data_IF_002353781331
#
_entry.id   IF_002353781331
#
_cell.length_a   1.000
_cell.length_b   1.000
_cell.length_c   1.000
_cell.angle_alpha   90.00
_cell.angle_beta   90.00
_cell.angle_gamma   90.00
#
_symmetry.space_group_name_H-M   'P 1'
#
loop_
_entity.id
_entity.type
_entity.pdbx_description
1 polymer ?
#
# COMPACT_ATOMS: atom_id res chain seq x y z
N UNK A 1 -15.32 -6.38 8.67
CA UNK A 1 -14.37 -6.33 9.90
C UNK A 1 -13.15 -5.78 9.58
N UNK A 2 -12.16 -5.04 10.61
CA UNK A 2 -10.56 -4.78 10.52
C UNK A 2 -9.83 -5.89 10.64
N UNK A 3 -8.75 -5.58 9.38
CA UNK A 3 -7.63 -6.73 9.70
C UNK A 3 -6.89 -6.50 8.40
N UNK A 4 -5.97 -7.50 8.26
CA UNK A 4 -5.45 -8.03 6.80
C UNK A 4 -4.79 -9.22 6.78
N UNK A 5 -4.78 -9.82 6.14
CA UNK A 5 -3.84 -10.93 5.30
C UNK A 5 -2.89 -10.62 5.18
N UNK A 6 -1.80 -11.14 5.21
CA UNK A 6 -0.37 -11.00 5.07
C UNK A 6 0.68 -12.35 4.63
N UNK A 7 1.26 -12.07 3.49
CA UNK A 7 1.87 -13.14 3.30
C UNK A 7 3.04 -14.28 4.43
N UNK A 8 3.31 -15.32 4.24
CA UNK A 8 4.02 -15.83 5.61
C UNK A 8 5.77 -15.96 5.56
N UNK A 9 6.22 -15.27 4.43
CA UNK A 9 7.24 -15.25 4.32
C UNK A 9 7.77 -13.47 4.09
N UNK A 10 8.78 -13.14 4.61
CA UNK A 10 9.40 -11.61 4.53
C UNK A 10 9.42 -11.65 2.79
N UNK A 11 9.76 -10.57 2.23
CA UNK A 11 10.20 -10.11 1.02
C UNK A 11 11.43 -8.72 1.37
N UNK A 12 12.47 -8.71 0.44
CA UNK A 12 13.30 -7.82 0.35
C UNK A 12 12.56 -6.54 -0.78
N UNK A 13 13.42 -6.81 -1.78
CA UNK A 13 13.54 -6.09 -3.28
C UNK A 13 12.41 -7.09 -4.31
N UNK A 14 11.54 -6.02 -4.63
CA UNK A 14 10.49 -7.02 -5.61
C UNK A 14 9.61 -5.79 -6.27
N UNK A 15 8.84 -6.32 -7.09
CA UNK A 15 7.66 -5.32 -8.14
C UNK A 15 6.53 -5.76 -7.65
N UNK A 16 5.91 -5.22 -6.76
CA UNK A 16 4.65 -5.93 -6.39
C UNK A 16 3.43 -5.60 -7.37
N UNK A 17 2.57 -6.28 -7.93
CA UNK A 17 1.51 -6.20 -8.68
C UNK A 17 0.00 -6.51 -8.05
N UNK A 18 -0.95 -5.58 -7.98
CA UNK A 18 -2.08 -5.97 -7.49
C UNK A 18 -3.39 -5.38 -8.17
N UNK A 19 -3.98 -5.79 -8.52
CA UNK A 19 -5.47 -5.11 -8.61
C UNK A 19 -6.40 -5.83 -8.17
N UNK A 20 -7.38 -4.20 -8.11
CA UNK A 20 -8.96 -4.38 -6.91
C UNK A 20 -9.62 -3.65 -7.58
N UNK A 21 -10.51 -3.94 -6.94
CA UNK A 21 -12.23 -3.76 -7.31
C UNK A 21 -12.80 -3.26 -6.55
N UNK A 22 -13.80 -1.82 -6.30
CA UNK A 22 -14.67 -2.39 -5.30
C UNK A 22 -15.80 -3.03 -5.87
N UNK A 23 -17.00 -3.48 -4.62
CA UNK A 23 -17.68 -4.22 -5.27
C UNK A 23 -18.97 -3.46 -4.95
N UNK A 24 -19.09 -2.68 -3.90
CA UNK A 24 -19.92 -1.58 -4.14
C UNK A 24 -19.69 -0.29 -4.05
N UNK A 25 -19.88 0.38 -3.11
CA UNK A 25 -19.71 1.82 -2.73
C UNK A 25 -18.00 1.47 -2.57
N UNK A 26 -17.56 2.79 -2.86
CA UNK A 26 -15.95 3.09 -2.78
C UNK A 26 -15.57 3.15 -1.56
N UNK A 27 -14.44 2.65 -0.70
CA UNK A 27 -15.06 3.35 0.68
C UNK A 27 -13.04 2.52 0.77
N UNK A 28 -12.65 2.09 1.89
CA UNK A 28 -11.20 1.93 2.12
C UNK A 28 -10.48 0.79 2.24
N UNK A 29 -9.20 0.72 1.60
CA UNK A 29 -8.61 -0.64 1.83
C UNK A 29 -7.17 -0.13 1.36
N UNK A 30 -6.30 -0.93 1.70
CA UNK A 30 -4.64 -0.48 1.31
C UNK A 30 -3.66 -2.31 1.28
N UNK A 31 -2.89 -1.49 0.61
CA UNK A 31 -1.61 -2.59 0.55
C UNK A 31 -0.37 -2.10 1.65
N UNK A 32 -0.09 -3.16 2.04
CA UNK A 32 1.06 -3.17 3.13
C UNK A 32 2.53 -3.62 2.45
N UNK A 33 3.13 -2.70 3.14
CA UNK A 33 4.76 -3.29 2.43
C UNK A 33 5.31 -3.28 3.19
N UNK A 34 6.93 -4.03 4.05
CA UNK A 34 7.40 -4.06 4.82
C UNK A 34 6.78 -4.23 6.18
N UNK A 35 6.16 -4.99 6.51
CA UNK A 35 5.10 -5.36 7.67
C UNK A 35 6.11 -5.78 8.52
N UNK A 36 6.65 -5.18 9.16
CA UNK A 36 7.30 -5.88 10.24
C UNK A 36 6.88 -6.86 11.31
N UNK A 37 7.47 -8.01 12.10
CA UNK A 37 7.04 -8.79 12.92
C UNK A 37 6.04 -8.46 14.46
N UNK A 38 5.18 -9.20 14.87
CA UNK A 38 4.62 -8.85 15.91
C UNK A 38 3.29 -8.80 15.56
N UNK A 39 3.05 -9.28 17.22
CA UNK A 39 1.43 -9.32 17.51
C UNK A 39 0.61 -8.13 17.76
N UNK A 40 0.62 -7.56 16.88
CA UNK A 40 -0.35 -5.79 17.15
C UNK A 40 -0.71 -5.77 16.09
N UNK A 41 -1.99 -4.93 16.36
CA UNK A 41 -3.63 -4.90 14.95
C UNK A 41 -2.96 -3.93 14.34
N UNK A 42 -1.86 -3.08 14.26
CA UNK A 42 -1.09 -2.28 13.51
C UNK A 42 0.42 -2.09 13.79
N UNK A 43 1.01 -3.15 12.99
CA UNK A 43 2.31 -3.93 13.37
C UNK A 43 3.25 -2.23 12.09
N UNK A 44 4.13 -2.43 12.48
CA UNK A 44 5.39 -1.25 11.72
C UNK A 44 5.08 -1.69 10.41
N UNK A 45 4.75 -0.78 9.45
CA UNK A 45 4.78 -0.81 8.17
C UNK A 45 4.64 0.52 7.08
N UNK A 46 4.75 0.04 6.05
CA UNK A 46 4.27 1.44 5.04
C UNK A 46 3.09 0.87 4.17
N UNK A 47 1.52 1.66 3.94
CA UNK A 47 0.97 1.48 3.51
C UNK A 47 0.76 2.03 2.66
N UNK A 48 0.39 1.49 1.05
CA UNK A 48 -0.18 1.94 0.10
C UNK A 48 -1.42 1.93 -0.13
N UNK A 49 -1.85 3.29 0.19
CA UNK A 49 -3.36 3.95 0.29
C UNK A 49 -4.03 3.51 -0.38
N UNK A 50 -5.40 2.63 -0.64
CA UNK A 50 -6.62 2.61 -1.68
C UNK A 50 -8.01 3.35 -1.30
N UNK A 51 -7.54 4.11 -0.24
CA UNK A 51 -9.09 4.86 0.12
C UNK A 51 -9.39 5.60 -1.56
N UNK A 52 -10.89 5.54 -1.39
CA UNK A 52 -11.33 6.21 -2.45
C UNK A 52 -10.78 7.94 -2.41
N UNK A 53 -10.44 7.82 -3.73
CA UNK A 53 -9.26 9.46 -3.93
C UNK A 53 -8.29 9.78 -3.16
N UNK A 54 -7.54 8.71 -2.78
CA UNK A 54 -6.58 8.81 -2.27
C UNK A 54 -5.47 7.74 -2.29
N UNK A 55 -6.40 6.98 -3.31
CA UNK A 55 -5.30 5.66 -3.66
C UNK A 55 -3.42 6.36 -4.49
N UNK A 56 -2.70 5.74 -3.54
CA UNK A 56 -1.51 6.20 -4.06
C UNK A 56 -0.70 6.71 -2.57
N UNK A 57 -1.48 7.60 -1.44
CA UNK A 57 -0.85 8.08 -0.96
C UNK A 57 0.10 7.03 -0.16
N UNK A 58 1.35 7.16 0.93
CA UNK A 58 1.82 6.69 1.73
C UNK A 58 1.51 6.91 3.00
N UNK A 59 1.21 6.06 3.96
CA UNK A 59 1.38 6.01 5.31
C UNK A 59 2.31 5.23 6.17
N UNK A 60 2.46 5.27 6.76
CA UNK A 60 3.58 5.03 7.89
C UNK A 60 3.26 4.85 9.08
N UNK A 61 2.85 3.42 8.97
CA UNK A 61 2.09 3.20 10.34
C UNK A 61 2.90 2.29 11.37
N UNK A 62 2.09 2.15 12.46
CA UNK A 62 2.69 1.31 13.81
C UNK A 62 4.04 2.11 14.08
N UNK A 63 4.04 3.45 13.70
CA UNK A 63 6.15 3.81 14.12
C UNK A 63 6.89 4.12 13.06
N UNK A 64 6.19 3.37 12.18
CA UNK A 64 7.29 3.87 10.87
C UNK A 64 7.30 4.98 10.31
N UNK A 65 8.33 5.23 10.02
CA UNK A 65 8.71 6.72 9.25
C UNK A 65 9.32 6.53 8.43
N UNK A 66 8.59 7.48 7.45
CA UNK A 66 9.35 7.46 5.99
C UNK A 66 9.75 8.96 5.82
N UNK A 67 10.53 9.01 4.74
CA UNK A 67 10.96 10.30 4.63
C UNK A 67 9.85 11.43 3.71
N UNK A 68 10.17 12.43 4.42
CA UNK A 68 8.95 13.40 3.67
C UNK A 68 7.61 12.90 3.68
N UNK A 69 7.32 12.41 4.59
CA UNK A 69 5.71 12.32 5.40
C UNK A 69 5.66 13.64 6.40
N UNK A 70 4.67 14.03 6.78
CA UNK A 70 4.22 14.46 8.05
C UNK A 70 3.41 13.29 8.92
N UNK A 71 3.32 13.71 10.42
CA UNK A 71 2.59 13.33 11.25
C UNK A 71 1.42 14.32 11.72
N UNK A 72 0.41 12.75 12.02
CA UNK A 72 -0.85 13.82 12.16
C UNK A 72 -1.27 13.36 13.75
N UNK A 73 0.06 12.52 14.15
CA UNK A 73 -0.23 12.31 15.83
C UNK A 73 -0.37 10.36 15.97
N UNK A 74 -0.44 10.00 14.73
CA UNK A 74 -1.05 8.39 15.12
C UNK A 74 -0.43 7.73 13.46
N UNK A 75 -0.54 8.09 12.41
CA UNK A 75 0.61 7.61 11.44
C UNK A 75 1.30 9.29 10.71
N UNK A 76 2.28 8.91 10.01
CA UNK A 76 2.70 9.26 9.05
C UNK A 76 2.20 9.49 7.80
N UNK A 77 2.10 10.52 6.93
CA UNK A 77 1.49 10.41 5.77
C UNK A 77 1.97 11.18 5.07
N UNK A 78 2.53 10.75 3.74
CA UNK A 78 3.23 11.39 2.69
C UNK A 78 2.25 11.50 1.38
N UNK A 79 1.47 12.57 0.81
CA UNK A 79 0.30 12.67 0.01
C UNK A 79 0.96 12.43 -1.71
N UNK A 80 0.08 11.55 -2.29
CA UNK A 80 0.30 11.57 -3.67
C UNK A 80 0.63 13.07 -4.25
N UNK A 81 1.44 12.96 -5.15
CA UNK A 81 1.85 13.88 -6.12
C UNK A 81 1.42 13.68 -7.32
N UNK A 82 1.24 12.61 -8.30
CA UNK A 82 0.30 12.60 -9.74
C UNK A 82 -1.43 12.68 -9.05
N UNK A 83 -1.73 12.89 -10.34
CA UNK A 83 -3.47 13.16 -10.39
C UNK A 83 -3.72 12.29 -10.30
N UNK A 84 -5.64 12.35 -10.31
CA UNK A 84 -6.49 11.58 -10.09
C UNK A 84 -6.62 10.09 -11.44
N UNK A 85 -6.27 9.52 -10.88
CA UNK A 85 -6.10 8.14 -11.95
C UNK A 85 -6.83 6.70 -11.79
N UNK A 86 -8.11 7.01 -10.39
CA UNK A 86 -8.61 6.17 -10.27
C UNK A 86 -9.83 5.60 -11.23
N UNK A 87 -10.28 4.40 -11.27
CA UNK A 87 -11.07 4.05 -12.15
C UNK A 87 -12.33 4.16 -11.06
N UNK A 88 -13.63 4.31 -11.90
CA UNK A 88 -15.05 4.07 -10.88
C UNK A 88 -15.38 3.05 -10.07
N UNK A 89 -16.30 3.08 -9.40
CA UNK A 89 -16.64 1.75 -8.37
C UNK A 89 -17.23 0.63 -9.61
N UNK A 90 -16.65 -0.58 -9.33
CA UNK A 90 -17.36 -1.85 -9.88
C UNK A 90 -16.01 -2.10 -10.78
N UNK A 91 -15.09 -1.12 -11.32
CA UNK A 91 -14.03 -1.40 -12.51
C UNK A 91 -12.19 -1.86 -11.54
N UNK A 92 -11.61 -2.42 -12.49
CA UNK A 92 -10.65 -2.88 -11.74
C UNK A 92 -9.70 -1.87 -12.30
N UNK A 93 -8.93 -1.95 -11.02
CA UNK A 93 -7.70 -0.90 -11.05
C UNK A 93 -6.67 -1.74 -10.18
N UNK A 94 -5.54 -1.48 -10.92
CA UNK A 94 -3.77 -1.99 -10.85
C UNK A 94 -3.17 -0.92 -10.14
N UNK A 95 -2.40 -1.25 -8.89
CA UNK A 95 -1.17 -0.65 -8.33
C UNK A 95 0.15 -1.64 -8.69
N UNK A 96 0.93 -0.47 -8.86
CA UNK A 96 2.54 -1.63 -8.72
C UNK A 96 2.99 -0.77 -7.95
N UNK A 97 4.16 -1.54 -7.50
CA UNK A 97 4.83 -0.93 -5.78
C UNK A 97 6.05 -1.87 -5.96
N UNK A 98 7.48 -0.60 -6.11
CA UNK A 98 7.90 -0.90 -6.60
C UNK A 98 9.29 -0.81 -4.95
N UNK A 99 9.66 -1.71 -4.68
CA UNK A 99 10.43 -1.82 -3.30
C UNK A 99 11.88 -2.34 -3.33
N UNK A 100 12.48 -0.87 -3.08
CA UNK A 100 14.53 -1.41 -3.20
C UNK A 100 15.37 -0.92 -2.58
N UNK A 101 16.01 -1.88 -1.30
CA UNK A 101 16.29 -1.32 -0.20
C UNK A 101 15.51 -0.62 0.83
N UNK A 102 15.54 0.84 1.29
CA UNK A 102 14.74 1.40 1.87
C UNK A 102 13.42 2.40 0.67
N UNK A 103 13.73 2.65 -0.36
CA UNK A 103 13.01 2.91 -1.77
C UNK A 103 11.48 2.55 -1.67
N UNK A 104 10.70 2.60 -1.99
CA UNK A 104 9.27 2.61 -2.24
C UNK A 104 9.01 3.17 -3.46
N UNK A 105 7.89 3.19 -4.35
CA UNK A 105 7.52 3.97 -5.31
C UNK A 105 5.59 3.16 -6.06
N UNK A 106 4.97 3.63 -6.15
CA UNK A 106 3.64 3.57 -6.13
C UNK A 106 3.27 3.90 -7.33
N UNK A 107 2.87 3.53 -8.61
CA UNK A 107 1.88 3.58 -9.24
C UNK A 107 0.14 3.05 -9.36
N UNK A 108 -0.39 3.87 -9.64
CA UNK A 108 -1.53 3.31 -9.59
C UNK A 108 -2.14 3.78 -11.69
N UNK A 109 -2.70 2.63 -11.69
CA UNK A 109 -2.97 2.39 -13.26
C UNK A 109 -2.06 2.97 -14.30
N UNK A 110 -0.69 2.66 -14.12
CA UNK A 110 0.14 3.19 -14.76
C UNK A 110 0.78 4.45 -14.84
N UNK A 111 0.36 5.47 -13.63
CA UNK A 111 0.78 6.76 -13.38
C UNK A 111 1.23 6.66 -12.04
N UNK A 112 2.56 6.67 -12.07
CA UNK A 112 3.60 7.31 -10.86
C UNK A 112 2.69 8.45 -9.65
N UNK A 113 2.55 7.80 -8.76
CA UNK A 113 1.62 8.48 -7.69
C UNK A 113 2.05 8.98 -6.97
N UNK A 114 3.38 8.71 -5.85
CA UNK A 114 4.03 8.56 -4.88
C UNK A 114 5.64 7.56 -4.80
N UNK A 115 6.37 8.06 -4.17
CA UNK A 115 8.33 7.96 -3.95
C UNK A 115 8.29 8.15 -2.31
N UNK A 116 8.90 7.42 -1.55
CA UNK A 116 9.69 7.84 -0.33
C UNK A 116 10.89 6.60 -0.11
N UNK A 117 11.92 7.40 0.65
CA UNK A 117 12.58 6.69 1.45
C UNK A 117 12.69 6.74 2.78
N UNK A 118 13.95 5.64 3.22
CA UNK A 118 13.47 5.82 4.69
C UNK A 118 13.01 4.57 5.05
N UNK A 119 11.81 3.74 4.11
CA UNK A 119 11.50 2.38 4.93
C UNK A 119 12.59 1.46 5.32
N UNK A 120 11.74 0.44 5.82
CA UNK A 120 12.75 -0.45 6.24
C UNK A 120 12.75 -1.52 4.92
N UNK A 121 14.37 -2.11 5.18
CA UNK A 121 14.60 -3.16 3.92
C UNK A 121 13.60 -4.03 3.39
N UNK A 122 13.26 -5.04 4.46
CA UNK A 122 12.38 -5.73 4.56
C UNK A 122 11.07 -6.07 5.45
N UNK A 123 10.35 -6.78 4.52
CA UNK A 123 8.93 -6.82 5.46
C UNK A 123 8.10 -7.83 4.88
N UNK A 124 7.12 -8.37 5.52
CA UNK A 124 6.01 -9.21 4.96
C UNK A 124 4.77 -8.19 4.12
N UNK A 125 4.70 -8.70 3.26
CA UNK A 125 3.17 -8.08 2.50
C UNK A 125 1.43 -8.21 2.80
N UNK A 126 1.02 -7.30 2.86
CA UNK A 126 -0.76 -7.45 3.55
C UNK A 126 -0.99 -6.86 2.86
N UNK A 127 -3.00 -7.19 2.61
CA UNK A 127 -3.70 -6.44 1.98
C UNK A 127 -4.75 -6.64 2.84
N UNK A 128 -5.45 -4.94 3.53
CA UNK A 128 -6.13 -4.71 4.49
C UNK A 128 -7.52 -5.05 4.02
N UNK A 129 -8.43 -5.36 5.14
CA UNK A 129 -9.81 -5.47 5.34
C UNK A 129 -10.34 -4.30 6.21
N UNK A 130 -10.96 -3.19 5.60
CA UNK A 130 -11.46 -2.01 6.21
C UNK A 130 -12.29 -1.84 5.30
N UNK A 131 -13.96 -1.31 6.20
CA UNK A 131 -14.84 -0.66 5.17
C UNK A 131 -15.41 -1.68 4.68
N UNK A 132 -16.13 -1.35 3.08
CA UNK A 132 -16.93 -1.71 2.50
C UNK A 132 -16.04 -3.18 1.78
N UNK A 133 -17.01 -4.46 0.96
CA UNK A 133 -16.32 -5.25 0.09
C UNK A 133 -15.23 -4.66 -1.11
N UNK A 134 -13.93 -5.49 -0.75
CA UNK A 134 -12.95 -5.04 -2.07
C UNK A 134 -12.94 -6.63 -2.51
N UNK A 135 -12.24 -6.26 -4.22
CA UNK A 135 -11.77 -7.68 -4.58
C UNK A 135 -10.79 -7.42 -4.70
N UNK A 136 -9.58 -8.70 -5.24
CA UNK A 136 -8.48 -8.46 -5.12
C UNK A 136 -8.31 -9.30 -6.14
N UNK A 137 -7.40 -9.33 -7.45
CA UNK A 137 -6.70 -10.82 -8.25
C UNK A 137 -5.87 -10.51 -8.78
N UNK A 138 -4.56 -11.08 -9.60
CA UNK A 138 -3.71 -11.15 -10.07
C UNK A 138 -2.49 -10.63 -9.23
N UNK A 139 -2.10 -10.80 -8.27
CA UNK A 139 -0.87 -10.57 -6.83
C UNK A 139 0.32 -11.55 -7.38
N UNK A 140 0.72 -10.86 -7.66
CA UNK A 140 2.04 -11.04 -7.63
C UNK A 140 3.53 -10.23 -7.72
N UNK A 141 4.81 -10.87 -7.40
CA UNK A 141 5.96 -10.32 -7.40
C UNK A 141 6.43 -10.08 -8.71
N UNK A 142 7.59 -9.91 -9.43
CA UNK A 142 8.67 -9.92 -9.99
C UNK A 142 9.70 -9.48 -9.60
N UNK A 143 10.92 -9.06 -10.19
CA UNK A 143 11.65 -8.32 -9.98
C UNK A 143 11.55 -7.11 -10.03
N UNK A 144 12.21 -5.91 -9.23
CA UNK A 144 12.17 -4.34 -9.38
C UNK A 144 12.12 -3.92 -10.40
N UNK A 145 12.89 -4.80 -11.95
CA UNK A 145 13.25 -3.80 -13.03
C UNK A 145 12.19 -3.87 -13.94
#
# INVERSE_FOLDING_TARGET
>A
PFGYMRTAVPYGDYRLHVEWRWVGEATNSGIFQRVQEGDKLWPGAVECQLQAGHAGDLLGLGGAEIAGAESNGRVFIKKRSGGECERPAGEWNKAEIVCVGDYIAVYVNGILQNECTGAARSGYIALQSEGGPVEFRNVYLTDPE
#
